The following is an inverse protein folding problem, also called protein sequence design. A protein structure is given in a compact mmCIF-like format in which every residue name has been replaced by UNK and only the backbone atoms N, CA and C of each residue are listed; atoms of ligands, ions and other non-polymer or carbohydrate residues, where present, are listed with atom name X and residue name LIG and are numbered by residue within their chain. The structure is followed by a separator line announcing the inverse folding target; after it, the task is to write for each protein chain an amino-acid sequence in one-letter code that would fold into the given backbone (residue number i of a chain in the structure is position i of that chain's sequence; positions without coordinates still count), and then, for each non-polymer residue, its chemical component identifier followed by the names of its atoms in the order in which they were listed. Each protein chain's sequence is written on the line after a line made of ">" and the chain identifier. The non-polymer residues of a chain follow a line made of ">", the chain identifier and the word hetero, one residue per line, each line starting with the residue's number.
data_IF_139744630165
#
_entry.id   IF_139744630165
#
_cell.length_a   1.000
_cell.length_b   1.000
_cell.length_c   1.000
_cell.angle_alpha   90.00
_cell.angle_beta   90.00
_cell.angle_gamma   90.00
#
_symmetry.space_group_name_H-M   'P 1'
#
loop_
_entity.id
_entity.type
_entity.pdbx_description
1 polymer ?
#
# COMPACT_ATOMS: atom_id res chain seq x y z
N UNK A 1 41.68 -12.21 14.09
CA UNK A 1 40.68 -10.85 14.99
C UNK A 1 39.41 -10.75 15.30
N UNK A 2 38.48 -11.19 16.40
CA UNK A 2 37.50 -11.89 17.11
C UNK A 2 36.07 -10.73 16.40
N UNK A 3 35.35 -11.28 16.57
CA UNK A 3 34.25 -10.35 15.78
C UNK A 3 33.76 -9.17 16.77
N UNK A 4 34.52 -9.28 18.37
CA UNK A 4 34.64 -8.26 19.17
C UNK A 4 35.61 -7.38 19.09
N UNK A 5 36.72 -7.39 18.62
CA UNK A 5 37.52 -6.77 17.94
C UNK A 5 37.21 -6.15 16.47
N UNK A 6 36.96 -6.76 15.77
CA UNK A 6 36.34 -5.93 14.37
C UNK A 6 35.30 -5.01 14.87
N UNK A 7 34.54 -5.51 15.50
CA UNK A 7 32.99 -3.99 16.12
C UNK A 7 33.63 -2.87 16.77
N UNK A 8 34.41 -3.36 17.72
CA UNK A 8 35.50 -2.20 18.21
C UNK A 8 35.79 -1.33 17.60
N UNK A 9 36.90 -1.88 16.86
CA UNK A 9 37.92 -1.43 15.62
C UNK A 9 36.01 -0.40 14.81
N UNK A 10 35.74 -0.97 14.18
CA UNK A 10 34.58 -0.30 13.37
C UNK A 10 33.93 0.73 13.89
N UNK A 11 33.69 1.23 15.48
CA UNK A 11 32.93 1.67 16.45
C UNK A 11 34.14 2.91 16.41
N UNK A 12 35.37 2.79 17.13
CA UNK A 12 36.61 3.50 17.74
C UNK A 12 36.62 4.40 16.18
N UNK A 13 36.79 3.48 15.49
CA UNK A 13 37.63 4.35 13.43
C UNK A 13 36.03 5.12 13.21
N UNK A 14 35.36 5.30 13.62
CA UNK A 14 34.20 5.89 13.29
C UNK A 14 33.53 5.17 11.36
N UNK A 15 33.77 3.97 11.32
CA UNK A 15 33.42 3.20 10.24
C UNK A 15 32.18 3.08 10.12
N UNK A 16 31.45 2.99 11.26
CA UNK A 16 29.84 2.53 11.27
C UNK A 16 29.14 3.78 10.22
N UNK A 17 28.03 3.23 9.61
CA UNK A 17 26.90 4.02 8.80
C UNK A 17 25.42 3.32 9.48
N UNK A 18 25.04 4.19 10.35
CA UNK A 18 23.78 4.10 10.65
C UNK A 18 22.76 4.33 9.64
N UNK A 19 22.07 3.41 8.94
CA UNK A 19 20.99 3.37 7.84
C UNK A 19 20.05 3.38 8.49
N UNK A 20 19.67 4.50 8.96
CA UNK A 20 18.35 4.92 9.42
C UNK A 20 16.68 4.96 8.18
N UNK A 21 15.96 4.06 8.19
CA UNK A 21 14.68 4.49 7.44
C UNK A 21 14.32 5.63 7.71
N UNK A 22 14.12 7.11 6.34
CA UNK A 22 13.46 7.97 6.85
C UNK A 22 12.09 8.02 7.32
N UNK A 23 11.64 8.53 8.55
CA UNK A 23 10.26 8.16 8.85
C UNK A 23 9.70 8.95 7.69
N UNK A 24 8.58 8.35 7.73
CA UNK A 24 7.60 8.59 6.42
C UNK A 24 6.46 10.03 6.94
N UNK A 25 6.51 11.16 6.02
CA UNK A 25 5.83 12.28 6.38
C UNK A 25 4.87 11.99 6.97
N UNK A 26 3.97 12.93 7.90
CA UNK A 26 2.54 13.21 8.37
C UNK A 26 1.93 12.80 7.26
N UNK A 27 1.69 13.70 5.93
CA UNK A 27 0.74 12.94 5.05
C UNK A 27 1.22 11.91 4.14
N UNK A 28 2.26 11.35 3.94
CA UNK A 28 2.27 10.17 3.63
C UNK A 28 1.80 8.88 4.51
N UNK A 29 1.53 8.97 6.02
CA UNK A 29 0.64 8.92 7.01
C UNK A 29 -0.58 8.57 6.42
N UNK A 30 -1.25 9.96 6.45
CA UNK A 30 -2.23 10.01 6.30
C UNK A 30 -3.38 9.29 4.71
N UNK A 31 -2.31 9.79 4.00
CA UNK A 31 -2.56 9.01 2.51
C UNK A 31 -2.66 7.75 2.77
N UNK A 32 -1.98 7.01 3.56
CA UNK A 32 -1.95 5.42 3.24
C UNK A 32 -2.73 4.61 4.50
N UNK A 33 -3.30 5.76 5.05
CA UNK A 33 -4.74 5.58 6.14
C UNK A 33 -5.87 5.49 5.17
N UNK A 34 -6.45 6.43 4.42
CA UNK A 34 -7.57 6.44 3.36
C UNK A 34 -6.96 5.62 2.49
N UNK A 35 -5.91 5.76 1.67
CA UNK A 35 -5.82 4.32 0.72
C UNK A 35 -6.27 3.14 1.47
N UNK A 36 -5.78 2.96 3.00
CA UNK A 36 -6.15 1.65 3.01
C UNK A 36 -7.71 0.98 3.29
N UNK A 37 -8.14 2.62 4.06
CA UNK A 37 -9.96 2.32 4.10
C UNK A 37 -10.32 2.12 3.06
N UNK A 38 -10.23 2.52 1.85
CA UNK A 38 -10.71 2.97 0.56
C UNK A 38 -10.50 1.43 -0.37
N UNK A 39 -9.48 1.02 -0.01
CA UNK A 39 -9.35 -0.60 -0.25
C UNK A 39 -10.25 -1.78 0.34
N UNK A 40 -10.30 -1.27 1.81
CA UNK A 40 -10.91 -2.36 2.15
C UNK A 40 -12.85 -1.91 1.42
N UNK A 41 -12.97 -0.82 1.74
CA UNK A 41 -14.33 -0.45 0.82
C UNK A 41 -14.36 -1.38 -0.52
N UNK A 42 -13.51 -0.94 -1.44
CA UNK A 42 -12.97 -1.71 -2.82
C UNK A 42 -13.39 -3.30 -2.52
N UNK A 43 -12.84 -3.78 -1.44
CA UNK A 43 -13.02 -5.61 -1.60
C UNK A 43 -14.36 -5.49 -0.41
N UNK A 44 -14.97 -4.90 -0.13
CA UNK A 44 -16.98 -5.43 0.20
C UNK A 44 -17.54 -5.09 -1.08
N UNK A 45 -17.53 -3.79 -1.65
CA UNK A 45 -18.03 -3.75 -2.73
C UNK A 45 -18.16 -5.03 -4.02
N UNK A 46 -16.04 -5.05 -4.26
CA UNK A 46 -15.99 -6.63 -5.35
C UNK A 46 -16.68 -7.70 -4.83
N UNK A 47 -17.01 -7.84 -3.46
CA UNK A 47 -17.50 -9.12 -2.87
C UNK A 47 -19.31 -9.04 -3.09
N UNK A 48 -19.61 -7.66 -2.98
CA UNK A 48 -21.37 -7.94 -3.33
C UNK A 48 -21.52 -7.63 -4.84
N UNK A 49 -20.55 -7.23 -5.60
CA UNK A 49 -20.65 -7.70 -6.96
C UNK A 49 -20.78 -8.38 -7.66
N UNK A 50 -19.47 -9.76 -6.88
CA UNK A 50 -19.48 -11.24 -7.17
C UNK A 50 -20.82 -11.99 -6.94
N UNK A 51 -21.45 -11.49 -5.64
CA UNK A 51 -22.39 -11.94 -5.35
C UNK A 51 -23.99 -12.00 -6.81
N UNK A 52 -23.83 -10.47 -6.93
CA UNK A 52 -24.82 -10.46 -7.77
C UNK A 52 -24.61 -10.99 -9.12
N UNK A 53 -23.31 -11.67 -9.28
CA UNK A 53 -23.36 -11.80 -10.98
C UNK A 53 -23.66 -13.28 -10.74
N UNK A 54 -23.35 -13.75 -9.59
CA UNK A 54 -23.88 -15.73 -9.41
C UNK A 54 -25.42 -15.70 -9.22
N UNK A 55 -25.99 -14.68 -8.60
CA UNK A 55 -27.41 -14.93 -8.57
C UNK A 55 -28.21 -13.94 -9.86
N UNK A 56 -27.49 -13.84 -10.68
CA UNK A 56 -28.02 -13.09 -11.68
C UNK A 56 -28.76 -11.80 -11.55
N UNK A 57 -28.47 -11.64 -10.56
CA UNK A 57 -29.05 -9.99 -10.14
C UNK A 57 -28.20 -8.72 -10.63
N UNK A 58 -26.88 -8.72 -11.35
CA UNK A 58 -26.41 -8.00 -12.41
C UNK A 58 -26.37 -8.81 -13.31
N UNK A 59 -26.65 -7.84 -14.63
CA UNK A 59 -26.06 -7.96 -15.78
C UNK A 59 -24.51 -8.21 -15.58
N UNK A 60 -24.25 -9.08 -17.04
CA UNK A 60 -22.81 -9.38 -16.88
C UNK A 60 -21.82 -7.97 -17.56
N UNK A 61 -22.46 -7.07 -17.96
CA UNK A 61 -22.10 -5.42 -18.70
C UNK A 61 -22.14 -5.08 -17.49
N UNK A 62 -22.99 -4.95 -16.66
CA UNK A 62 -22.98 -3.76 -15.53
C UNK A 62 -21.90 -4.73 -14.09
N UNK A 63 -21.66 -5.44 -14.30
CA UNK A 63 -20.32 -6.33 -13.90
C UNK A 63 -19.19 -5.31 -13.66
N UNK A 64 -18.94 -6.03 -15.41
CA UNK A 64 -17.94 -5.35 -16.03
C UNK A 64 -17.39 -3.93 -16.08
N UNK A 65 -18.57 -3.23 -15.98
CA UNK A 65 -18.69 -1.97 -15.68
C UNK A 65 -17.89 -1.46 -14.48
N UNK A 66 -18.28 -2.57 -13.21
CA UNK A 66 -18.38 -1.95 -12.56
C UNK A 66 -16.88 -2.46 -11.51
N UNK A 67 -16.45 -3.68 -12.39
CA UNK A 67 -15.14 -3.68 -12.26
C UNK A 67 -14.17 -3.10 -12.50
N UNK A 68 -14.26 -2.44 -13.55
CA UNK A 68 -13.36 -1.42 -14.43
C UNK A 68 -13.34 0.00 -13.72
N UNK A 69 -14.27 0.31 -13.04
CA UNK A 69 -14.38 1.35 -12.04
C UNK A 69 -13.25 1.38 -11.00
N UNK A 70 -14.01 0.09 -10.73
CA UNK A 70 -12.98 -0.56 -9.01
C UNK A 70 -11.41 -0.15 -9.72
N UNK A 71 -11.05 -1.04 -10.68
CA UNK A 71 -9.46 -1.14 -10.83
C UNK A 71 -9.27 0.46 -11.08
N UNK A 72 -9.89 1.36 -11.82
CA UNK A 72 -9.72 2.96 -11.84
C UNK A 72 -9.30 3.55 -10.98
N UNK A 73 -10.13 2.85 -9.87
CA UNK A 73 -10.31 4.58 -8.37
C UNK A 73 -9.12 3.04 -7.35
N UNK A 74 -8.50 2.25 -7.35
CA UNK A 74 -7.30 1.36 -7.18
C UNK A 74 -6.07 1.88 -8.00
N UNK A 75 -5.97 2.65 -9.27
CA UNK A 75 -5.01 2.73 -9.75
C UNK A 75 -4.78 4.04 -9.55
N UNK A 76 -5.69 5.20 -9.48
CA UNK A 76 -5.56 6.63 -8.70
C UNK A 76 -5.42 6.41 -7.43
N UNK A 77 -5.87 5.49 -6.72
CA UNK A 77 -5.34 5.67 -5.18
C UNK A 77 -3.78 5.43 -4.83
N UNK A 78 -3.01 4.27 -5.47
CA UNK A 78 -1.80 3.58 -5.64
C UNK A 78 -0.64 4.91 -6.44
N UNK A 79 -1.39 5.59 -7.51
CA UNK A 79 -0.84 6.61 -8.34
C UNK A 79 -0.51 8.01 -6.72
N UNK A 80 -1.62 8.48 -6.50
CA UNK A 80 -1.26 9.15 -5.15
C UNK A 80 -0.65 8.92 -4.40
N UNK A 81 -0.78 8.05 -3.35
CA UNK A 81 0.12 7.55 -2.46
C UNK A 81 1.68 7.17 -2.87
N UNK A 82 2.26 7.25 -4.06
CA UNK A 82 3.93 7.43 -4.85
C UNK A 82 3.89 8.57 -5.02
N UNK A 83 2.90 9.68 -5.21
CA UNK A 83 2.94 11.14 -5.52
C UNK A 83 3.02 11.84 -4.01
N UNK A 84 2.40 11.25 -3.02
CA UNK A 84 2.45 12.02 -1.37
C UNK A 84 4.08 12.03 -1.17
N UNK A 85 4.67 13.39 -0.77
CA UNK A 85 5.83 13.84 -0.10
C UNK A 85 5.91 12.94 0.80
#
# INVERSE_FOLDING_TARGET
>A
MSASEFFRDCVLTNRTRIVARQPLSIDKKRALLVVNKSGNNLNQIAHVLNAARLDSSATESTYLAALDALESIELLLKAHLQNVA
#
